data_IF_539834672282
#
_entry.id   IF_539834672282
#
_cell.length_a   1.000
_cell.length_b   1.000
_cell.length_c   1.000
_cell.angle_alpha   90.00
_cell.angle_beta   90.00
_cell.angle_gamma   90.00
#
_symmetry.space_group_name_H-M   'P 1'
#
loop_
_entity.id
_entity.type
_entity.pdbx_description
1 polymer ?
#
# COMPACT_ATOMS: atom_id res chain seq x y z
N UNK A 1 48.38 17.54 6.39
CA UNK A 1 47.67 16.22 6.66
C UNK A 1 46.49 16.15 6.73
N UNK A 2 45.57 15.63 6.13
CA UNK A 2 44.77 15.51 5.21
C UNK A 2 43.52 14.65 6.74
N UNK A 3 42.70 15.60 7.20
CA UNK A 3 41.67 14.91 7.93
C UNK A 3 41.09 13.78 7.26
N UNK A 4 40.87 12.95 7.53
CA UNK A 4 40.18 11.65 6.84
C UNK A 4 38.73 11.47 7.79
N UNK A 5 37.79 12.20 7.81
CA UNK A 5 36.60 11.98 7.77
C UNK A 5 36.32 10.34 8.18
N UNK A 6 36.41 9.74 9.56
CA UNK A 6 36.23 8.50 9.41
C UNK A 6 34.58 7.87 9.17
N UNK A 7 34.50 7.93 8.40
CA UNK A 7 33.21 7.04 7.67
C UNK A 7 32.33 7.06 8.60
N UNK A 8 31.21 7.59 8.84
CA UNK A 8 30.29 8.03 9.74
C UNK A 8 29.40 7.18 10.54
N UNK A 9 29.13 6.80 11.33
CA UNK A 9 27.62 6.28 11.92
C UNK A 9 26.90 6.53 11.04
N UNK A 10 26.09 5.59 10.58
CA UNK A 10 24.75 6.42 9.49
C UNK A 10 23.74 6.44 11.21
N UNK A 11 23.09 7.37 10.72
CA UNK A 11 22.31 8.18 11.77
C UNK A 11 21.11 7.08 11.81
N UNK A 12 21.23 6.22 13.00
CA UNK A 12 19.99 5.13 13.49
C UNK A 12 18.88 6.25 13.34
N UNK A 13 17.53 5.06 13.20
CA UNK A 13 16.07 5.83 12.91
C UNK A 13 15.63 6.17 14.55
N UNK A 14 15.54 7.18 14.81
CA UNK A 14 14.68 7.47 15.90
C UNK A 14 13.43 6.98 16.20
N UNK A 15 13.00 6.19 17.18
CA UNK A 15 12.03 5.04 17.17
C UNK A 15 11.26 5.94 18.82
N UNK A 16 9.85 6.60 18.62
CA UNK A 16 9.49 6.86 19.13
C UNK A 16 8.02 5.96 19.94
N UNK A 17 7.33 5.59 21.06
CA UNK A 17 6.57 5.08 21.10
C UNK A 17 5.60 6.22 22.18
N UNK A 18 4.20 5.93 21.90
CA UNK A 18 2.93 6.59 22.57
C UNK A 18 1.90 5.81 22.65
N UNK A 19 0.95 6.42 23.67
CA UNK A 19 -0.18 5.64 23.83
C UNK A 19 -1.67 6.46 22.89
N UNK A 20 -2.19 5.60 22.33
CA UNK A 20 -3.26 6.09 21.11
C UNK A 20 -3.70 5.30 20.39
N UNK A 21 -4.47 6.00 18.99
CA UNK A 21 -4.89 5.25 18.33
C UNK A 21 -4.08 5.85 16.81
N UNK A 22 -3.14 4.97 16.08
CA UNK A 22 -2.81 4.78 14.84
C UNK A 22 -3.27 5.96 14.16
N UNK A 23 -4.84 5.48 14.07
CA UNK A 23 -5.58 6.23 12.88
C UNK A 23 -6.07 7.81 13.21
N UNK A 24 -5.29 8.27 14.29
CA UNK A 24 -5.72 9.58 15.10
C UNK A 24 -4.17 10.25 14.37
N UNK A 25 -3.47 9.72 13.96
CA UNK A 25 -2.19 10.68 13.21
C UNK A 25 -2.31 12.03 12.40
N UNK A 26 -1.64 12.87 12.06
CA UNK A 26 -1.99 14.17 11.33
C UNK A 26 -2.18 13.71 10.12
N UNK A 27 -2.89 14.95 9.66
CA UNK A 27 -2.80 14.65 7.76
C UNK A 27 -1.80 14.36 7.42
N UNK A 28 -2.16 13.65 5.86
CA UNK A 28 -0.61 13.69 5.28
C UNK A 28 0.36 12.93 5.54
N UNK A 29 0.23 12.00 6.96
CA UNK A 29 1.51 11.42 7.61
C UNK A 29 1.35 9.50 7.01
N UNK A 30 2.39 8.74 7.20
CA UNK A 30 2.18 7.88 6.51
C UNK A 30 2.07 6.79 8.01
N UNK A 31 0.70 6.09 7.49
CA UNK A 31 0.17 5.16 8.50
C UNK A 31 0.79 3.38 7.94
N UNK A 32 2.13 2.81 8.63
CA UNK A 32 3.01 1.98 8.26
C UNK A 32 2.61 0.44 8.84
N UNK A 33 2.02 -0.70 8.02
CA UNK A 33 1.43 -2.21 8.94
C UNK A 33 2.12 -3.17 7.90
N UNK A 34 2.53 -3.95 8.47
CA UNK A 34 3.25 -5.19 8.04
C UNK A 34 1.79 -5.84 7.20
N UNK A 35 2.14 -6.70 5.68
CA UNK A 35 1.33 -7.22 4.98
C UNK A 35 1.59 -8.83 5.02
N UNK A 36 0.92 -9.33 3.76
CA UNK A 36 1.28 -10.72 3.64
C UNK A 36 0.90 -10.24 2.26
N UNK A 37 1.78 -11.06 1.39
CA UNK A 37 1.37 -11.00 0.18
C UNK A 37 0.08 -11.29 -1.38
N UNK A 38 -0.72 -11.67 -0.44
CA UNK A 38 -2.01 -12.48 -0.91
C UNK A 38 -3.51 -11.93 -0.83
N UNK A 39 -3.04 -10.53 -0.69
CA UNK A 39 -4.43 -9.51 -0.97
C UNK A 39 -4.77 -8.96 -0.02
N UNK A 40 -4.72 -9.86 1.24
CA UNK A 40 -5.61 -10.10 2.63
C UNK A 40 -5.33 -9.51 4.04
N UNK A 41 -6.48 -8.66 4.23
CA UNK A 41 -6.68 -7.74 5.46
C UNK A 41 -7.94 -8.10 6.44
N UNK A 42 -8.19 -9.50 6.71
CA UNK A 42 -8.53 -9.83 7.43
C UNK A 42 -8.67 -10.62 9.12
N UNK A 43 -7.46 -10.18 9.80
CA UNK A 43 -7.49 -10.17 11.25
C UNK A 43 -6.71 -9.06 11.34
N UNK A 44 -6.82 -9.09 13.24
CA UNK A 44 -6.08 -8.03 13.85
C UNK A 44 -6.29 -6.73 13.34
N UNK A 45 -4.99 -5.77 13.42
CA UNK A 45 -5.42 -4.40 13.29
C UNK A 45 -5.50 -4.25 11.93
N UNK A 46 -5.18 -5.34 10.45
CA UNK A 46 -5.65 -4.97 9.07
C UNK A 46 -6.88 -4.71 8.96
N UNK A 47 -8.10 -5.55 9.71
CA UNK A 47 -9.05 -5.00 9.85
C UNK A 47 -9.68 -3.60 10.10
N UNK A 48 -9.26 -2.94 10.81
CA UNK A 48 -9.35 -1.90 11.28
C UNK A 48 -8.91 -0.84 9.94
N UNK A 49 -7.93 -1.57 9.39
CA UNK A 49 -7.01 -0.61 8.55
C UNK A 49 -7.90 -0.34 7.33
N UNK A 50 -8.74 -2.19 7.25
CA UNK A 50 -9.84 -1.83 6.10
C UNK A 50 -10.76 -1.40 5.56
N UNK A 51 -11.18 -1.53 6.89
CA UNK A 51 -12.92 -0.60 7.80
C UNK A 51 -12.27 0.98 7.42
N UNK A 52 -11.51 1.31 7.53
CA UNK A 52 -10.99 2.50 7.87
C UNK A 52 -10.63 3.46 6.28
N UNK A 53 -9.62 2.62 5.45
CA UNK A 53 -9.25 2.84 4.51
C UNK A 53 -9.93 1.88 3.42
N UNK A 54 -11.09 1.85 2.82
CA UNK A 54 -11.52 0.92 1.86
C UNK A 54 -10.84 0.89 0.87
N UNK A 55 -10.37 2.22 0.56
CA UNK A 55 -9.27 2.67 -0.74
C UNK A 55 -8.08 2.46 -1.14
N UNK A 56 -7.36 2.05 -0.08
CA UNK A 56 -6.29 1.52 0.11
C UNK A 56 -6.40 0.03 0.38
N UNK A 57 -7.25 -0.57 0.58
CA UNK A 57 -7.40 -2.26 0.55
C UNK A 57 -7.58 -2.10 -0.86
N UNK A 58 -8.48 -1.43 -1.54
CA UNK A 58 -9.06 -1.95 -3.04
C UNK A 58 -7.33 -1.78 -3.96
N UNK A 59 -6.67 -1.01 -3.57
CA UNK A 59 -5.14 -0.75 -4.37
C UNK A 59 -4.47 -1.89 -3.42
N UNK A 60 -4.24 -2.46 -2.76
CA UNK A 60 -3.48 -2.86 -1.69
C UNK A 60 -3.81 -4.88 -2.64
N UNK A 61 -5.40 -4.88 -2.28
CA UNK A 61 -5.65 -6.31 -3.18
C UNK A 61 -5.57 -6.30 -4.35
N UNK A 62 -6.46 -5.39 -4.96
CA UNK A 62 -5.26 -5.33 -6.60
C UNK A 62 -3.84 -5.32 -7.00
N UNK A 63 -2.91 -4.77 -6.18
CA UNK A 63 -1.69 -4.74 -6.48
C UNK A 63 -1.09 -6.12 -6.37
N UNK A 64 -1.90 -6.93 -5.45
CA UNK A 64 -1.17 -8.56 -4.98
C UNK A 64 -2.02 -9.49 -6.17
N UNK A 65 -2.98 -9.33 -6.61
CA UNK A 65 -3.72 -10.17 -7.25
C UNK A 65 -3.47 -9.63 -9.06
N UNK A 66 -2.86 -8.95 -9.00
CA UNK A 66 -3.06 -8.68 -10.63
C UNK A 66 -1.46 -8.40 -10.50
N UNK A 67 -0.87 -9.10 -11.45
CA UNK A 67 0.79 -8.99 -12.21
C UNK A 67 0.80 -7.81 -12.58
N UNK A 68 2.40 -7.03 -13.47
CA UNK A 68 2.42 -5.82 -13.90
C UNK A 68 2.16 -6.25 -15.34
N UNK A 69 0.73 -5.05 -16.31
CA UNK A 69 0.63 -5.09 -17.09
C UNK A 69 1.95 -5.98 -18.48
N UNK A 70 1.43 -6.78 -19.06
CA UNK A 70 2.49 -6.97 -19.99
C UNK A 70 3.60 -7.98 -19.46
N UNK A 71 3.69 -8.39 -17.70
CA UNK A 71 4.23 -9.30 -17.26
C UNK A 71 4.24 -10.99 -17.47
N UNK A 72 4.65 -11.65 -18.02
CA UNK A 72 4.65 -13.62 -18.15
C UNK A 72 4.66 -14.04 -16.80
N UNK A 73 4.36 -13.47 -15.36
CA UNK A 73 4.44 -13.63 -14.21
C UNK A 73 3.18 -14.21 -13.77
N UNK A 74 3.12 -15.19 -13.20
CA UNK A 74 1.75 -15.86 -12.56
C UNK A 74 1.33 -15.11 -11.27
N UNK A 75 0.09 -15.01 -10.82
CA UNK A 75 0.09 -14.55 -9.37
C UNK A 75 0.67 -15.29 -8.52
N UNK A 76 1.24 -16.37 -8.45
CA UNK A 76 1.89 -16.66 -7.03
C UNK A 76 3.41 -16.64 -7.50
N UNK A 77 4.08 -16.30 -8.11
CA UNK A 77 5.31 -15.58 -8.83
C UNK A 77 5.37 -14.25 -8.48
N UNK A 78 4.25 -13.42 -8.75
CA UNK A 78 4.07 -12.07 -8.57
C UNK A 78 4.28 -11.69 -6.99
N UNK A 79 3.15 -12.54 -6.26
CA UNK A 79 3.16 -12.20 -4.78
C UNK A 79 4.36 -12.72 -4.50
N UNK A 80 4.98 -13.74 -4.74
CA UNK A 80 6.92 -13.84 -4.38
C UNK A 80 7.83 -12.83 -4.36
N UNK A 81 7.51 -12.12 -5.40
CA UNK A 81 8.41 -11.17 -5.74
C UNK A 81 7.80 -9.82 -4.88
N UNK A 82 6.92 -9.83 -4.35
CA UNK A 82 6.10 -8.22 -3.33
C UNK A 82 6.84 -8.73 -1.99
N UNK A 83 7.86 -9.80 -1.54
CA UNK A 83 8.09 -10.01 -0.12
C UNK A 83 8.72 -9.22 -0.28
N UNK A 84 9.26 -8.42 0.75
CA UNK A 84 10.39 -7.25 0.85
C UNK A 84 10.35 -5.92 0.18
N UNK A 85 9.20 -5.21 -0.32
CA UNK A 85 9.15 -4.59 -0.96
C UNK A 85 7.73 -3.68 -0.15
N UNK A 86 7.71 -2.23 -0.46
CA UNK A 86 6.15 -1.61 0.03
C UNK A 86 5.36 -0.98 -1.05
N UNK A 87 4.12 -1.16 -0.53
CA UNK A 87 3.06 -0.31 -1.58
C UNK A 87 2.44 0.63 -0.42
N UNK A 88 2.98 2.14 -1.58
CA UNK A 88 2.56 3.28 -0.44
C UNK A 88 1.31 3.67 -1.27
N UNK A 89 0.35 3.60 -0.79
CA UNK A 89 -1.02 3.92 -1.39
C UNK A 89 -1.17 5.80 -0.87
N UNK A 90 -1.50 6.62 -1.94
CA UNK A 90 -1.42 8.10 -1.28
C UNK A 90 -3.31 7.87 -0.89
N UNK A 91 -3.43 8.95 -0.48
CA UNK A 91 -4.74 9.02 0.25
C UNK A 91 -5.12 9.40 -1.56
N UNK A 92 -6.76 9.16 -1.58
CA UNK A 92 -7.79 9.34 -3.26
C UNK A 92 -7.58 10.99 -3.02
N UNK A 93 -7.91 11.47 -4.39
CA UNK A 93 -7.72 12.38 -5.21
C UNK A 93 -9.09 12.75 -5.15
N UNK A 94 -9.85 14.55 -5.08
CA UNK A 94 -11.03 14.51 -4.85
C UNK A 94 -12.32 13.93 -5.84
N UNK A 95 -11.20 13.90 -6.97
CA UNK A 95 -12.08 12.74 -8.55
C UNK A 95 -12.15 11.39 -8.09
N UNK A 96 -11.70 10.71 -7.23
CA UNK A 96 -11.57 9.21 -6.98
C UNK A 96 -12.34 8.96 -5.60
N UNK A 97 -12.74 9.80 -4.98
CA UNK A 97 -13.84 9.75 -4.07
C UNK A 97 -14.79 10.75 -3.32
N UNK A 98 -15.70 10.72 -3.64
CA UNK A 98 -17.00 11.82 -3.19
C UNK A 98 -17.50 11.05 -1.98
N UNK A 99 -16.82 10.58 -1.37
CA UNK A 99 -17.32 9.63 0.33
C UNK A 99 -15.98 9.12 0.29
N UNK A 100 -14.64 9.27 1.55
CA UNK A 100 -14.12 9.09 2.55
C UNK A 100 -13.23 10.04 2.57
N UNK A 101 -13.42 9.72 4.28
CA UNK A 101 -12.21 10.20 5.13
C UNK A 101 -11.86 12.07 5.54
N UNK A 102 -12.40 12.42 6.72
CA UNK A 102 -12.08 14.07 6.47
C UNK A 102 -10.21 13.81 6.81
N UNK A 103 -9.10 12.82 7.10
CA UNK A 103 -7.91 12.59 7.55
C UNK A 103 -7.43 11.73 5.93
N UNK A 104 -6.84 12.84 5.13
CA UNK A 104 -6.08 12.03 4.52
C UNK A 104 -4.73 11.74 4.82
N UNK A 105 -4.43 10.25 5.04
CA UNK A 105 -3.42 9.73 5.60
C UNK A 105 -2.69 8.71 4.05
N UNK A 106 -1.77 8.73 3.95
CA UNK A 106 -0.79 7.39 3.04
C UNK A 106 -0.73 6.14 4.44
N UNK A 107 -1.08 4.89 3.49
CA UNK A 107 -1.47 3.62 3.75
C UNK A 107 0.09 2.85 3.31
N UNK A 108 1.14 2.61 3.96
CA UNK A 108 2.10 2.00 3.63
C UNK A 108 2.12 0.55 4.46
N UNK A 109 1.87 -0.57 2.45
CA UNK A 109 1.67 -1.55 3.19
C UNK A 109 3.06 -2.33 2.74
N UNK A 110 3.40 -2.87 4.45
CA UNK A 110 5.25 -3.54 4.56
C UNK A 110 4.76 -4.97 3.91
N UNK A 111 5.29 -5.78 2.80
CA UNK A 111 5.17 -7.31 2.56
C UNK A 111 6.10 -7.87 2.91
N UNK A 112 6.01 -8.04 4.74
CA UNK A 112 6.81 -9.11 5.45
C UNK A 112 6.69 -10.40 5.45
N UNK A 113 5.46 -10.97 4.86
CA UNK A 113 5.51 -12.41 4.53
C UNK A 113 5.18 -12.56 3.31
N UNK A 114 5.42 -13.86 2.94
CA UNK A 114 4.21 -14.22 1.78
C UNK A 114 2.71 -14.47 2.03
N UNK A 115 3.14 -14.90 2.77
CA UNK A 115 1.33 -16.21 3.34
C UNK A 115 0.87 -15.33 4.99
N UNK A 116 0.03 -16.39 5.08
CA UNK A 116 -0.78 -15.28 6.80
C UNK A 116 -1.16 -16.58 7.39
N UNK A 117 -1.65 -16.47 8.43
CA UNK A 117 -2.39 -17.25 9.29
C UNK A 117 -1.35 -18.29 10.31
N UNK A 118 -1.77 -19.50 9.69
CA UNK A 118 -0.36 -20.62 10.06
C UNK A 118 0.18 -21.07 9.08
N UNK A 119 0.37 -20.50 8.00
CA UNK A 119 1.25 -20.40 7.06
C UNK A 119 2.34 -18.90 7.04
N UNK A 120 2.41 -18.32 8.20
CA UNK A 120 3.64 -16.95 8.08
C UNK A 120 4.45 -17.48 8.39
N UNK A 121 5.37 -16.57 7.45
CA UNK A 121 6.89 -17.17 6.85
C UNK A 121 7.39 -17.06 8.85
N UNK A 122 8.91 -17.81 8.78
CA UNK A 122 9.42 -17.48 9.95
C UNK A 122 9.68 -16.57 10.48
N UNK A 123 10.44 -15.88 11.22
CA UNK A 123 10.24 -14.85 12.38
C UNK A 123 11.70 -14.21 11.50
N UNK A 124 12.45 -15.13 11.74
CA UNK A 124 14.03 -14.27 11.10
C UNK A 124 13.89 -13.64 9.45
N UNK A 125 12.46 -14.47 8.71
CA UNK A 125 12.68 -14.18 7.18
C UNK A 125 11.91 -13.04 6.88
N UNK A 126 10.83 -12.59 8.31
CA UNK A 126 10.14 -11.31 8.59
C UNK A 126 10.79 -10.53 9.11
N UNK A 127 11.72 -10.73 9.47
CA UNK A 127 12.42 -9.17 10.06
C UNK A 127 13.40 -8.98 8.57
N UNK A 128 14.44 -9.97 8.10
CA UNK A 128 14.86 -9.58 6.42
C UNK A 128 14.22 -8.46 5.76
N UNK A 129 12.84 -9.45 6.03
CA UNK A 129 11.44 -8.67 4.63
C UNK A 129 11.29 -7.67 5.45
N UNK A 130 11.16 -7.17 6.71
CA UNK A 130 10.82 -5.93 6.84
C UNK A 130 11.72 -4.81 6.53
N UNK A 131 12.95 -5.00 7.05
CA UNK A 131 14.34 -4.11 6.68
C UNK A 131 14.00 -3.95 5.24
N UNK A 132 14.09 -4.76 4.10
CA UNK A 132 13.59 -4.58 3.04
C UNK A 132 12.99 -3.64 2.68
N UNK A 133 11.53 -3.83 3.23
CA UNK A 133 9.94 -3.27 2.99
C UNK A 133 10.93 -1.94 3.14
N UNK A 134 11.41 -1.56 4.71
CA UNK A 134 11.75 -0.20 5.18
C UNK A 134 12.34 0.54 4.23
N UNK A 135 13.38 0.11 3.95
CA UNK A 135 14.38 0.96 2.62
C UNK A 135 14.06 1.27 1.53
N UNK A 136 12.93 -0.14 0.79
CA UNK A 136 11.79 0.48 -0.50
C UNK A 136 11.05 1.66 -0.01
N UNK A 137 10.57 1.78 1.51
CA UNK A 137 9.69 2.36 1.57
C UNK A 137 10.27 4.18 1.76
N UNK A 138 11.79 3.71 2.42
CA UNK A 138 12.43 5.01 2.73
C UNK A 138 12.76 6.20 1.06
N UNK A 139 12.88 5.12 -0.25
CA UNK A 139 13.17 5.43 -1.40
C UNK A 139 12.12 6.21 -1.82
N UNK A 140 10.60 5.39 -1.92
CA UNK A 140 9.51 6.09 -2.20
C UNK A 140 9.00 7.45 -1.38
N UNK A 141 9.73 7.39 -0.29
CA UNK A 141 9.61 9.06 0.30
C UNK A 141 10.30 9.99 -0.26
N UNK A 142 11.71 9.26 -0.44
CA UNK A 142 12.66 10.41 -0.87
C UNK A 142 12.11 10.65 -2.63
N UNK A 143 11.95 10.15 -2.94
CA UNK A 143 11.51 10.18 -4.38
C UNK A 143 10.51 11.28 -4.34
N UNK A 144 8.88 11.32 -3.61
CA UNK A 144 8.44 11.96 -3.52
C UNK A 144 8.57 13.92 -3.05
N UNK A 145 8.97 13.22 -2.17
CA UNK A 145 9.89 14.89 -1.44
C UNK A 145 10.69 15.21 -2.21
N UNK A 146 11.30 14.56 -3.25
CA UNK A 146 12.62 15.20 -4.45
C UNK A 146 11.85 15.90 -5.74
N UNK A 147 10.44 15.41 -5.78
CA UNK A 147 9.64 15.88 -6.68
C UNK A 147 9.03 16.73 -6.56
N UNK A 148 9.04 17.50 -5.84
CA UNK A 148 8.11 18.97 -5.08
C UNK A 148 8.67 20.42 -5.65
N UNK A 149 8.95 20.65 -7.31
CA UNK A 149 8.85 21.64 -7.69
C UNK A 149 7.56 22.02 -8.06
N UNK A 150 6.23 21.82 -7.82
CA UNK A 150 5.50 21.96 -7.97
C UNK A 150 4.37 21.95 -7.06
N UNK A 151 5.30 22.15 -5.18
CA UNK A 151 4.50 22.28 -4.56
C UNK A 151 3.63 21.48 -4.26
N UNK A 152 2.91 20.15 -4.51
CA UNK A 152 1.38 20.04 -4.32
C UNK A 152 1.01 18.61 -3.93
N UNK A 153 2.35 17.98 -3.33
CA UNK A 153 2.66 16.83 -2.17
C UNK A 153 3.50 16.46 -1.30
N UNK A 154 3.41 17.11 -0.02
CA UNK A 154 3.71 16.58 1.35
C UNK A 154 3.97 15.69 1.63
N UNK A 155 4.56 15.03 2.34
CA UNK A 155 4.63 13.77 2.79
C UNK A 155 4.76 13.89 4.13
N UNK A 156 4.02 13.59 5.33
CA UNK A 156 4.09 13.79 6.45
C UNK A 156 4.94 12.45 7.51
N UNK A 157 5.36 12.63 8.66
CA UNK A 157 5.70 11.76 9.34
C UNK A 157 4.96 10.13 9.02
N UNK A 158 6.16 9.21 10.15
CA UNK A 158 5.67 7.96 9.94
C UNK A 158 5.41 7.39 11.24
N UNK A 159 4.24 7.02 11.19
CA UNK A 159 3.31 6.72 12.67
C UNK A 159 2.91 4.89 11.90
N UNK A 160 3.34 3.84 13.25
CA UNK A 160 3.21 2.75 12.62
C UNK A 160 2.41 1.80 14.13
N UNK A 161 1.91 0.79 14.41
CA UNK A 161 1.42 -0.10 15.18
C UNK A 161 2.94 -0.71 15.60
N UNK A 162 2.82 -1.84 16.44
CA UNK A 162 3.77 -2.26 16.83
C UNK A 162 3.82 -3.55 15.22
N UNK A 163 4.39 -3.76 14.30
CA UNK A 163 4.00 -4.37 13.54
C UNK A 163 5.07 -5.83 13.91
N UNK A 164 4.31 -6.78 12.95
CA UNK A 164 4.84 -8.10 13.08
C UNK A 164 4.34 -8.87 14.59
N UNK A 165 4.40 -7.95 15.55
CA UNK A 165 4.06 -8.74 17.29
C UNK A 165 2.47 -8.98 17.34
N UNK A 166 1.88 -8.85 16.81
CA UNK A 166 0.20 -9.52 16.74
C UNK A 166 0.16 -10.93 15.55
N UNK A 167 -0.58 -10.78 14.68
CA UNK A 167 -0.87 -12.28 13.90
C UNK A 167 0.85 -12.82 13.52
N UNK A 168 1.73 -12.12 13.34
CA UNK A 168 2.95 -12.79 12.73
C UNK A 168 3.69 -13.23 13.77
N UNK A 169 3.24 -12.84 14.84
CA UNK A 169 4.10 -13.78 16.12
C UNK A 169 5.52 -13.66 16.33
N UNK A 170 5.95 -12.35 15.84
CA UNK A 170 7.26 -11.70 15.83
C UNK A 170 7.98 -10.93 17.43
N UNK A 171 8.36 -11.40 18.14
CA UNK A 171 8.65 -10.79 19.11
C UNK A 171 9.21 -9.03 19.23
N UNK A 172 8.45 -8.03 19.48
CA UNK A 172 8.46 -6.75 19.57
C UNK A 172 9.59 -6.10 19.49
N UNK A 173 10.61 -6.41 20.34
CA UNK A 173 11.83 -6.09 20.74
C UNK A 173 13.03 -6.45 19.35
N UNK A 174 12.36 -7.65 18.32
CA UNK A 174 13.26 -7.59 17.50
C UNK A 174 12.87 -7.11 16.17
N UNK A 175 11.51 -6.52 15.93
CA UNK A 175 11.44 -5.83 14.98
C UNK A 175 11.18 -4.36 15.60
N UNK A 176 11.43 -3.84 16.80
CA UNK A 176 11.79 -2.64 17.23
C UNK A 176 13.62 -2.35 16.13
N UNK A 177 14.37 -3.38 16.59
CA UNK A 177 16.09 -3.14 16.48
C UNK A 177 16.12 -3.29 14.85
N UNK A 178 15.23 -3.43 13.93
CA UNK A 178 14.94 -3.42 12.52
C UNK A 178 14.56 -1.91 12.36
N UNK A 179 13.79 -1.87 13.29
CA UNK A 179 13.16 -0.36 12.96
C UNK A 179 14.00 0.67 13.02
N UNK A 180 14.89 0.51 14.37
CA UNK A 180 16.16 1.46 14.76
C UNK A 180 17.53 1.50 14.14
N UNK A 181 17.59 0.24 13.34
CA UNK A 181 18.59 0.40 11.93
C UNK A 181 18.07 1.03 10.95
N UNK A 182 17.02 1.42 10.27
CA UNK A 182 16.57 2.15 9.29
C UNK A 182 16.56 3.64 9.38
N UNK A 183 16.09 3.74 8.26
CA UNK A 183 16.28 5.53 7.85
C UNK A 183 15.16 6.46 8.30
N UNK A 184 14.40 6.30 8.75
CA UNK A 184 13.11 6.44 8.81
C UNK A 184 12.64 6.60 10.34
N UNK A 185 12.37 7.79 11.00
CA UNK A 185 12.24 8.34 11.97
C UNK A 185 10.71 7.74 12.29
N UNK A 186 9.85 6.69 13.29
CA UNK A 186 8.64 6.33 13.34
C UNK A 186 8.20 6.73 14.56
N UNK A 187 7.01 6.44 14.88
CA UNK A 187 6.10 7.34 15.73
C UNK A 187 5.24 5.41 16.03
N UNK A 188 5.43 4.64 17.38
CA UNK A 188 5.14 3.84 17.43
C UNK A 188 3.82 4.04 18.09
N UNK A 189 2.12 3.70 17.73
CA UNK A 189 1.37 4.10 18.94
C UNK A 189 0.89 2.73 18.61
N UNK A 190 0.16 2.53 20.31
CA UNK A 190 0.30 1.87 21.58
C UNK A 190 -1.24 2.13 21.62
N UNK A 191 -2.49 0.62 21.36
CA UNK A 191 -3.28 1.42 22.34
C UNK A 191 -3.39 1.15 23.77
N UNK A 192 -4.40 1.70 24.31
CA UNK A 192 -4.09 1.78 25.79
C UNK A 192 -4.44 0.46 26.16
N UNK A 193 -3.68 0.17 27.45
CA UNK A 193 -3.77 -0.92 28.05
C UNK A 193 -2.64 -2.36 27.33
N UNK A 194 -1.95 -1.81 26.80
CA UNK A 194 -0.70 -2.52 26.25
C UNK A 194 0.50 -2.11 27.01
N UNK A 195 0.53 -2.98 28.36
CA UNK A 195 2.06 -2.97 28.62
C UNK A 195 3.43 -2.76 28.10
N UNK A 196 4.70 -2.64 28.73
CA UNK A 196 5.18 -3.05 27.94
C UNK A 196 6.36 -4.35 28.52
N UNK A 197 5.94 -5.20 27.76
CA UNK A 197 5.47 -6.80 28.13
C UNK A 197 7.19 -6.69 27.70
N UNK A 198 8.15 -6.88 28.77
CA UNK A 198 9.72 -7.57 29.14
C UNK A 198 9.11 -8.49 29.45
N UNK A 199 9.24 -10.04 28.32
CA UNK A 199 9.28 -11.26 28.77
C UNK A 199 7.70 -11.80 29.30
N UNK A 200 6.75 -11.70 28.07
CA UNK A 200 5.94 -13.22 28.55
C UNK A 200 5.25 -12.90 27.06
N UNK A 201 5.21 -14.52 26.56
CA UNK A 201 4.41 -14.48 25.03
C UNK A 201 2.68 -14.62 25.36
N UNK A 202 1.99 -14.31 23.95
CA UNK A 202 0.55 -14.17 24.16
C UNK A 202 0.05 -12.97 23.94
N UNK A 203 -0.61 -12.81 23.33
CA UNK A 203 -2.14 -12.08 23.06
C UNK A 203 -2.47 -11.61 24.17
N UNK A 204 -2.74 -10.25 23.66
CA UNK A 204 -3.06 -8.73 24.22
C UNK A 204 -3.44 -7.92 23.01
N UNK A 205 -4.50 -8.70 22.41
CA UNK A 205 -4.98 -7.64 21.05
C UNK A 205 -6.20 -7.71 20.70
N UNK A 206 -7.35 -8.28 21.53
CA UNK A 206 -8.57 -8.61 20.91
C UNK A 206 -9.96 -7.44 21.79
N UNK A 207 -9.56 -6.42 21.95
CA UNK A 207 -10.34 -5.32 22.35
C UNK A 207 -9.94 -3.96 21.58
N UNK A 208 -10.92 -3.92 20.68
CA UNK A 208 -11.27 -2.94 20.21
C UNK A 208 -12.93 -3.51 19.97
N UNK A 209 -13.65 -2.18 21.12
CA UNK A 209 -14.86 -2.29 21.58
C UNK A 209 -15.91 -2.26 20.33
N UNK A 210 -16.66 -3.47 20.06
CA UNK A 210 -17.74 -3.51 18.89
C UNK A 210 -19.10 -3.22 20.01
N UNK A 211 -19.94 -1.89 19.83
CA UNK A 211 -21.43 -2.06 20.20
C UNK A 211 -22.45 -3.45 20.23
N UNK A 212 -23.11 -3.71 21.46
CA UNK A 212 -23.40 -5.29 21.78
C UNK A 212 -24.91 -4.90 20.79
N UNK A 213 -24.73 -5.98 19.54
CA UNK A 213 -26.07 -6.54 19.33
C UNK A 213 -27.04 -7.38 20.45
N UNK A 214 -28.16 -6.90 20.49
CA UNK A 214 -29.41 -7.04 20.90
C UNK A 214 -29.39 -8.62 20.84
N UNK A 215 -29.15 -9.57 21.41
CA UNK A 215 -30.01 -10.81 21.18
C UNK A 215 -31.21 -11.30 22.00
N UNK A 216 -32.32 -11.27 21.52
CA UNK A 216 -33.30 -11.90 22.16
C UNK A 216 -33.71 -13.47 22.20
N UNK A 217 -33.59 -13.84 22.67
CA UNK A 217 -33.66 -15.37 22.72
C UNK A 217 -35.13 -15.77 23.11
N UNK A 218 -35.64 -16.87 22.51
CA UNK A 218 -36.43 -17.75 22.85
C UNK A 218 -36.38 -19.30 22.14
N UNK A 219 -36.47 -20.07 23.23
CA UNK A 219 -36.08 -21.22 23.14
C UNK A 219 -37.81 -21.67 23.09
N UNK A 220 -37.55 -23.48 22.25
CA UNK A 220 -38.38 -24.43 22.20
C UNK A 220 -37.65 -25.25 21.21
N UNK A 221 -37.50 -26.33 21.87
CA UNK A 221 -38.00 -28.03 21.69
C UNK A 221 -37.97 -28.59 20.59
N UNK A 222 -37.07 -29.39 20.32
CA UNK A 222 -36.65 -30.71 19.02
C UNK A 222 -38.09 -31.88 19.23
N UNK A 223 -38.57 -32.31 17.68
CA UNK A 223 -38.42 -33.69 17.50
C UNK A 223 -37.59 -34.48 16.18
N UNK A 224 -37.15 -35.48 16.44
CA UNK A 224 -37.13 -37.19 15.55
C UNK A 224 -36.81 -36.39 14.28
N UNK A 225 -36.05 -37.67 13.73
CA UNK A 225 -35.55 -38.00 12.65
C UNK A 225 -36.39 -38.22 11.58
N UNK A 226 -36.15 -37.91 10.30
CA UNK A 226 -36.93 -38.60 8.95
C UNK A 226 -36.03 -38.36 7.86
N UNK A 227 -35.60 -39.51 6.80
CA UNK A 227 -35.44 -39.44 5.18
C UNK A 227 -34.13 -38.53 4.67
N UNK A 228 -33.58 -38.27 3.80
CA UNK A 228 -32.75 -37.89 2.84
C UNK A 228 -33.69 -38.25 1.63
N UNK A 229 -32.90 -37.34 0.72
CA UNK A 229 -33.15 -37.00 -0.64
C UNK A 229 -32.21 -36.97 -1.38
N UNK A 230 -31.47 -37.03 -2.69
CA UNK A 230 -30.82 -37.18 -3.24
C UNK A 230 -30.14 -35.87 -3.56
N UNK A 231 -28.69 -35.91 -4.41
CA UNK A 231 -28.10 -34.87 -5.31
C UNK A 231 -28.69 -34.36 -6.52
N UNK A 232 -29.09 -32.65 -6.66
CA UNK A 232 -28.69 -32.54 -7.90
C UNK A 232 -28.03 -31.46 -8.12
N UNK A 233 -27.25 -30.81 -9.13
CA UNK A 233 -26.33 -30.11 -10.19
C UNK A 233 -26.79 -28.83 -10.36
N UNK A 234 -25.62 -28.15 -11.01
CA UNK A 234 -26.11 -26.31 -10.63
C UNK A 234 -26.85 -25.81 -11.57
N UNK A 235 -27.58 -24.98 -11.22
CA UNK A 235 -28.23 -23.45 -11.76
C UNK A 235 -27.35 -22.79 -12.63
N UNK A 236 -27.29 -22.88 -13.86
CA UNK A 236 -26.92 -21.87 -14.96
C UNK A 236 -27.45 -21.56 -16.15
N UNK A 237 -27.89 -20.55 -16.29
CA UNK A 237 -28.94 -19.63 -17.14
C UNK A 237 -30.40 -19.13 -16.60
N UNK A 238 -30.75 -17.82 -16.65
CA UNK A 238 -31.49 -17.44 -17.42
C UNK A 238 -30.97 -15.50 -17.33
N UNK A 239 -30.63 -15.33 -18.82
CA UNK A 239 -31.10 -13.70 -18.67
C UNK A 239 -30.89 -13.74 -20.08
N UNK A 240 -32.21 -12.71 -20.91
CA UNK A 240 -32.48 -13.03 -22.15
C UNK A 240 -31.35 -12.16 -23.15
N UNK A 241 -31.19 -12.27 -24.48
CA UNK A 241 -30.90 -12.04 -25.55
C UNK A 241 -31.39 -10.91 -25.91
N UNK A 242 -31.30 -9.74 -26.09
CA UNK A 242 -32.37 -8.37 -26.62
C UNK A 242 -31.18 -8.25 -28.36
N UNK A 243 -31.65 -8.77 -29.33
CA UNK A 243 -31.43 -8.71 -30.68
C UNK A 243 -32.16 -7.30 -30.44
N UNK A 244 -30.78 -6.59 -31.58
CA UNK A 244 -31.09 -5.57 -32.09
C UNK A 244 -30.74 -5.65 -33.78
N UNK A 245 -31.46 -5.42 -34.53
CA UNK A 245 -31.71 -5.11 -35.85
C UNK A 245 -30.83 -4.08 -36.18
N UNK A 246 -30.00 -5.15 -37.15
CA UNK A 246 -29.21 -4.12 -38.40
C UNK A 246 -29.69 -3.89 -39.47
N UNK A 247 -29.93 -2.70 -39.78
CA UNK A 247 -30.20 -2.23 -41.37
C UNK A 247 -28.84 -2.60 -42.10
N UNK A 248 -28.69 -2.98 -43.26
CA UNK A 248 -27.64 -2.77 -44.36
C UNK A 248 -27.90 -1.94 -45.38
N UNK A 249 -27.23 -1.56 -45.90
CA UNK A 249 -27.02 -0.86 -47.85
C UNK A 249 -27.50 0.57 -47.57
N UNK A 250 -25.69 1.53 -47.90
CA UNK A 250 -25.73 2.29 -49.05
C UNK A 250 -24.64 2.03 -49.32
N UNK A 251 -24.31 1.59 -50.85
CA UNK A 251 -23.04 1.58 -51.81
C UNK A 251 -22.59 2.99 -51.95
N UNK A 252 -21.20 2.75 -52.46
CA UNK A 252 -20.55 4.23 -52.94
C UNK A 252 -18.55 4.02 -53.04
N UNK A 253 -18.59 3.07 -54.04
CA UNK A 253 -17.56 3.23 -54.77
C UNK A 253 -16.30 4.17 -55.06
N UNK A 254 -15.42 4.27 -54.70
CA UNK A 254 -14.38 4.99 -55.94
C UNK A 254 -13.13 5.21 -55.45
N UNK A 255 -11.60 4.35 -55.63
CA UNK A 255 -10.70 5.03 -56.79
C UNK A 255 -9.56 5.78 -55.57
N UNK A 256 -8.26 5.29 -55.98
CA UNK A 256 -7.17 5.63 -56.61
C UNK A 256 -6.07 6.90 -55.71
N UNK A 257 -4.84 6.78 -55.03
CA UNK A 257 -3.73 6.62 -55.78
C UNK A 257 -3.28 8.51 -56.27
N UNK A 258 -2.64 8.81 -55.52
CA UNK A 258 -1.47 9.94 -55.86
C UNK A 258 -0.13 9.84 -55.14
N UNK A 259 1.00 10.06 -55.65
CA UNK A 259 2.05 10.39 -55.07
C UNK A 259 2.31 11.82 -55.14
N UNK A 260 3.36 11.80 -54.36
CA UNK A 260 4.33 12.81 -54.72
C UNK A 260 4.45 14.29 -53.68
N UNK A 261 5.44 13.96 -52.77
CA UNK A 261 7.06 15.43 -52.97
C UNK A 261 6.86 16.62 -52.31
N UNK A 262 8.30 16.50 -51.73
CA UNK A 262 8.85 17.98 -50.97
C UNK A 262 8.58 18.31 -49.75
N UNK A 263 9.56 18.70 -48.66
CA UNK A 263 10.86 18.78 -48.57
C UNK A 263 11.46 19.48 -47.23
N UNK A 264 12.41 19.50 -47.18
CA UNK A 264 13.40 20.13 -46.66
C UNK A 264 13.97 19.61 -44.97
N UNK A 265 14.88 19.13 -44.80
CA UNK A 265 16.20 19.81 -43.87
C UNK A 265 15.49 20.30 -42.90
N UNK A 266 16.02 20.00 -41.53
CA UNK A 266 16.41 20.40 -40.14
C UNK A 266 17.95 19.62 -39.80
N UNK A 267 19.06 20.36 -39.82
CA UNK A 267 20.12 19.83 -39.04
C UNK A 267 19.76 20.43 -37.91
N UNK A 268 21.03 19.68 -36.92
CA UNK A 268 20.90 19.85 -35.58
C UNK A 268 21.23 20.73 -34.68
N UNK A 269 20.73 21.33 -33.43
CA UNK A 269 21.22 22.34 -32.38
C UNK A 269 22.45 21.65 -31.76
N UNK A 270 23.04 23.04 -32.10
CA UNK A 270 24.50 22.86 -31.21
C UNK A 270 24.53 24.29 -30.28
N UNK A 271 24.53 24.37 -29.34
CA UNK A 271 25.58 25.60 -28.26
C UNK A 271 25.35 26.87 -28.62
N UNK A 272 25.11 27.22 -27.69
CA UNK A 272 26.13 28.98 -27.26
C UNK A 272 24.96 29.48 -26.24
N UNK A 273 25.16 29.57 -24.71
CA UNK A 273 25.78 30.41 -24.34
C UNK A 273 26.62 31.09 -24.18
N UNK A 274 26.39 32.23 -23.69
CA UNK A 274 26.80 33.45 -23.55
C UNK A 274 26.35 34.76 -24.54
N UNK A 275 25.43 35.63 -23.29
CA UNK A 275 25.13 37.17 -23.76
C UNK A 275 24.19 37.42 -22.49
N UNK A 276 24.63 37.53 -21.09
CA UNK A 276 24.01 38.43 -20.16
C UNK A 276 24.94 39.10 -18.75
N UNK A 277 26.14 39.50 -19.15
CA UNK A 277 26.93 40.70 -18.54
C UNK A 277 27.29 41.90 -19.45
N UNK A 278 26.45 42.61 -19.06
CA UNK A 278 26.63 44.59 -19.28
C UNK A 278 25.31 45.00 -19.32
N UNK A 279 24.75 45.42 -18.19
CA UNK A 279 23.71 46.45 -17.66
C UNK A 279 24.33 47.02 -15.75
N UNK A 280 25.69 48.13 -15.95
CA UNK A 280 25.22 48.47 -14.78
C UNK A 280 26.49 49.49 -14.68
N UNK A 281 26.45 50.70 -14.41
CA UNK A 281 27.50 51.43 -14.29
C UNK A 281 27.78 52.31 -15.50
N UNK A 282 27.94 53.42 -15.52
CA UNK A 282 28.62 54.74 -15.38
C UNK A 282 27.91 56.54 -15.60
N UNK A 283 28.06 57.01 -14.52
CA UNK A 283 27.60 58.00 -14.52
C UNK A 283 28.88 58.80 -14.88
N UNK A 284 29.02 59.79 -15.32
CA UNK A 284 30.40 60.73 -15.75
C UNK A 284 29.95 61.64 -16.55
#
# INVERSE_FOLDING_TARGET
MAIVPLLGVNPMAIITEEVGNVFSAPPRSILIHACNAHGAWGSGVAVAFKQKYPYAFRKYNAHCLSPPTGSKLSVKQHQANLVGTTLLVPPPTATEEQQASKTPHYIACLFTSLDYGKKVSPAKEILENTQKALADLANQIAEIRGSDEDGRQEVGSCYAVRINSGRFGVEWQKTKAVLEAGELDITIVRPEGEENAIGAGTTACEKLEQPPMRNGGAKGTKPSKAARPKAERPFAKQMGVVKRKIPADVDGDDNSGRENMTGKQTAPLQSNIAKRRKRLGSDG
#
